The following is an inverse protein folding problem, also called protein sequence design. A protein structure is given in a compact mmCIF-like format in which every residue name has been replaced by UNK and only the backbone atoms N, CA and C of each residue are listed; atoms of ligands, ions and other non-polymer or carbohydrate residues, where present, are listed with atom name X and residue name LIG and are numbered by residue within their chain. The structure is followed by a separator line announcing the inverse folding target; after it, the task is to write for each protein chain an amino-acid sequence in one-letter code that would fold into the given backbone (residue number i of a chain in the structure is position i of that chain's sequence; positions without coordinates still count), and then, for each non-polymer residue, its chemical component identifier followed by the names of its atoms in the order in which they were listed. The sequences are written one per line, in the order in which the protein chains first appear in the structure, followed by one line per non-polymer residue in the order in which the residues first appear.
data_IF_774976170061
#
_entry.id   IF_774976170061
#
_cell.length_a   1.000
_cell.length_b   1.000
_cell.length_c   1.000
_cell.angle_alpha   90.00
_cell.angle_beta   90.00
_cell.angle_gamma   90.00
#
_symmetry.space_group_name_H-M   'P 1'
#
loop_
_entity.id
_entity.type
_entity.pdbx_description
1 polymer ?
#
# COMPACT_ATOMS: atom_id res chain seq x y z
N UNK A 1 -6.03 29.32 2.43
CA UNK A 1 -7.27 29.20 2.33
C UNK A 1 -7.73 28.04 2.67
N UNK A 2 -8.97 27.84 3.33
CA UNK A 2 -10.00 27.03 3.34
C UNK A 2 -10.45 26.61 1.67
N UNK A 3 -10.74 27.11 0.92
CA UNK A 3 -10.98 26.75 -0.53
C UNK A 3 -10.29 26.59 -1.05
N UNK A 4 -8.78 26.56 -0.95
CA UNK A 4 -7.77 25.80 -1.93
C UNK A 4 -7.46 24.51 -1.19
N UNK A 5 -7.64 24.41 0.02
CA UNK A 5 -7.90 23.50 0.50
C UNK A 5 -8.35 21.95 0.31
N UNK A 6 -9.93 22.66 0.00
CA UNK A 6 -10.92 21.83 -0.11
C UNK A 6 -10.95 21.76 -2.15
N UNK A 7 -10.63 22.51 -2.69
CA UNK A 7 -9.88 22.91 -3.99
C UNK A 7 -8.62 21.25 -4.30
N UNK A 8 -7.63 21.48 -3.81
CA UNK A 8 -6.80 20.23 -4.01
C UNK A 8 -6.91 19.06 -3.56
N UNK A 9 -8.22 18.80 -2.18
CA UNK A 9 -9.12 17.39 -1.95
C UNK A 9 -9.81 17.17 -3.07
N UNK A 10 -10.56 17.37 -3.86
CA UNK A 10 -11.49 17.32 -4.90
C UNK A 10 -10.71 17.06 -5.92
N UNK A 11 -9.46 17.77 -6.49
CA UNK A 11 -8.66 17.20 -7.33
C UNK A 11 -8.15 15.98 -7.39
N UNK A 12 -7.57 15.77 -6.22
CA UNK A 12 -6.69 14.70 -5.66
C UNK A 12 -8.06 13.65 -5.95
N UNK A 13 -9.42 13.17 -5.08
CA UNK A 13 -10.25 12.62 -5.29
C UNK A 13 -11.07 12.23 -6.86
N UNK A 14 -10.84 13.58 -7.43
CA UNK A 14 -11.01 13.07 -9.68
C UNK A 14 -10.06 12.13 -9.75
N UNK A 15 -8.93 12.38 -9.70
CA UNK A 15 -7.61 12.07 -10.10
C UNK A 15 -7.36 10.26 -9.65
N UNK A 16 -8.02 10.37 -7.71
CA UNK A 16 -8.22 8.85 -7.68
C UNK A 16 -8.87 7.92 -8.15
N UNK A 17 -10.18 8.21 -7.99
CA UNK A 17 -11.12 8.05 -9.14
C UNK A 17 -11.02 7.48 -10.75
N UNK A 18 -10.67 8.35 -10.96
CA UNK A 18 -10.33 8.04 -12.78
C UNK A 18 -9.38 7.37 -12.73
N UNK A 19 -8.05 7.20 -11.87
CA UNK A 19 -7.66 5.70 -12.00
C UNK A 19 -7.89 4.47 -11.48
N UNK A 20 -9.42 4.70 -10.47
CA UNK A 20 -10.00 3.37 -10.27
C UNK A 20 -10.73 3.05 -11.69
N UNK A 21 -11.04 3.86 -12.40
CA UNK A 21 -12.02 3.52 -13.54
C UNK A 21 -11.40 2.99 -14.44
N UNK A 22 -9.96 3.78 -15.00
CA UNK A 22 -9.48 3.52 -15.87
C UNK A 22 -8.37 1.76 -15.47
N UNK A 23 -8.41 1.73 -14.61
CA UNK A 23 -7.78 0.30 -13.32
C UNK A 23 -9.01 -0.66 -13.78
N UNK A 24 -9.86 -0.57 -14.12
CA UNK A 24 -10.75 -1.61 -14.52
C UNK A 24 -10.74 -2.00 -15.49
N UNK A 25 -10.40 -1.70 -16.54
CA UNK A 25 -10.40 -1.83 -17.82
C UNK A 25 -9.32 -1.76 -18.93
N UNK A 26 -8.14 -0.89 -18.36
CA UNK A 26 -6.93 -0.82 -19.03
C UNK A 26 -6.56 -2.20 -19.21
N UNK A 27 -5.64 -2.81 -20.11
CA UNK A 27 -5.17 -3.91 -20.02
C UNK A 27 -3.47 -3.34 -18.91
N UNK A 28 -3.13 -4.99 -18.48
CA UNK A 28 -2.10 -4.52 -17.58
C UNK A 28 -0.56 -4.77 -19.13
N UNK A 29 0.07 -3.72 -18.27
CA UNK A 29 1.81 -3.96 -19.00
C UNK A 29 2.42 -5.13 -18.04
N UNK A 30 2.04 -6.36 -18.18
CA UNK A 30 2.65 -7.50 -17.29
C UNK A 30 4.39 -7.53 -17.93
N UNK A 31 5.07 -7.37 -16.85
CA UNK A 31 6.63 -7.94 -16.73
C UNK A 31 6.94 -8.63 -15.64
N UNK A 32 8.47 -8.90 -15.49
CA UNK A 32 8.83 -9.29 -14.42
C UNK A 32 9.55 -8.64 -13.11
N UNK A 33 8.56 -8.27 -12.14
CA UNK A 33 8.97 -6.95 -11.04
C UNK A 33 9.71 -7.71 -10.03
N UNK A 34 10.69 -6.96 -9.85
CA UNK A 34 11.28 -7.40 -8.62
C UNK A 34 10.64 -6.33 -7.55
N UNK A 35 9.97 -7.44 -7.13
CA UNK A 35 8.52 -6.55 -5.49
C UNK A 35 9.90 -5.77 -4.39
N UNK A 36 10.93 -6.46 -4.34
CA UNK A 36 11.78 -6.45 -3.10
C UNK A 36 12.50 -4.59 -3.15
N UNK A 37 12.81 -4.40 -4.59
CA UNK A 37 13.39 -3.42 -4.77
C UNK A 37 11.91 -2.73 -5.03
N UNK A 38 10.61 -2.70 -5.59
CA UNK A 38 9.40 -1.68 -5.36
C UNK A 38 9.17 -1.25 -4.32
N UNK A 39 9.22 -2.10 -3.01
CA UNK A 39 9.41 -1.76 -1.71
C UNK A 39 10.23 -0.49 -1.48
N UNK A 40 11.60 -1.27 -1.36
CA UNK A 40 12.51 -0.30 -1.49
C UNK A 40 12.07 1.34 -1.58
N UNK A 41 11.98 1.55 -2.80
CA UNK A 41 11.69 2.63 -3.76
C UNK A 41 11.03 3.70 -2.93
N UNK A 42 9.71 2.43 -2.87
CA UNK A 42 7.81 3.52 -2.14
C UNK A 42 8.22 3.83 -0.49
N UNK A 43 9.51 3.04 0.08
CA UNK A 43 9.63 3.46 1.54
C UNK A 43 10.80 3.83 1.55
N UNK A 44 11.70 4.46 0.47
CA UNK A 44 12.16 5.79 0.61
C UNK A 44 11.33 6.90 0.37
N UNK A 45 10.70 7.19 -0.96
CA UNK A 45 9.52 7.82 -1.15
C UNK A 45 8.68 8.48 0.06
N UNK A 46 8.25 7.67 0.93
CA UNK A 46 7.31 7.66 1.86
C UNK A 46 8.12 8.41 3.17
N UNK A 47 9.57 8.15 3.07
CA UNK A 47 10.37 8.50 4.05
C UNK A 47 10.92 9.60 4.18
N UNK A 48 11.22 10.19 3.03
CA UNK A 48 11.58 11.88 2.09
C UNK A 48 10.40 12.34 2.26
N UNK A 49 9.09 12.12 1.98
CA UNK A 49 7.86 12.99 2.21
C UNK A 49 7.64 13.62 3.90
N UNK A 50 8.11 12.29 4.84
CA UNK A 50 7.78 12.58 6.12
C UNK A 50 8.86 13.59 6.60
N UNK A 51 10.36 13.19 6.49
CA UNK A 51 11.35 13.79 6.56
C UNK A 51 10.44 15.55 5.96
N UNK A 52 10.23 16.01 4.83
CA UNK A 52 9.75 17.23 4.15
C UNK A 52 8.67 17.96 5.23
N UNK A 53 8.04 16.83 5.56
CA UNK A 53 6.63 17.52 6.64
C UNK A 53 7.22 18.13 7.93
N UNK A 54 8.46 17.46 8.32
CA UNK A 54 8.82 18.05 9.68
C UNK A 54 9.07 16.79 10.45
N UNK A 55 9.25 15.86 10.04
CA UNK A 55 8.84 14.23 10.53
C UNK A 55 7.82 13.06 10.60
N UNK A 56 8.29 11.78 11.05
CA UNK A 56 7.26 11.00 10.34
C UNK A 56 8.32 10.21 11.24
N UNK A 57 7.15 8.81 11.48
CA UNK A 57 7.36 7.31 11.84
C UNK A 57 9.10 6.83 11.21
N UNK A 58 9.80 5.81 12.14
CA UNK A 58 10.65 5.24 11.44
C UNK A 58 10.24 3.92 10.58
N UNK A 59 10.30 4.19 9.46
CA UNK A 59 10.31 2.75 8.17
C UNK A 59 11.22 2.17 8.44
N UNK A 60 11.18 0.72 8.73
CA UNK A 60 12.14 -0.23 8.46
C UNK A 60 11.81 -1.47 7.72
N UNK A 61 12.99 -1.79 6.66
CA UNK A 61 12.82 -2.89 5.76
C UNK A 61 13.25 -4.20 6.29
N UNK A 62 12.19 -5.20 6.73
CA UNK A 62 13.21 -6.18 6.63
C UNK A 62 12.13 -7.78 5.86
N UNK A 63 13.63 -7.39 4.48
CA UNK A 63 13.57 -8.41 2.88
C UNK A 63 14.39 -9.15 3.10
N UNK A 64 13.81 -10.58 3.02
CA UNK A 64 15.12 -11.42 2.06
C UNK A 64 16.15 -10.90 1.17
N UNK A 65 17.63 -11.36 1.68
CA UNK A 65 18.38 -10.84 0.57
C UNK A 65 19.19 -12.17 0.06
N UNK A 66 20.41 -11.70 -0.75
CA UNK A 66 21.36 -12.86 -1.00
C UNK A 66 21.64 -13.69 0.22
N UNK A 67 21.55 -15.21 0.04
CA UNK A 67 21.83 -15.87 -1.54
C UNK A 67 19.86 -15.93 -1.79
N UNK A 68 19.00 -15.92 -1.25
CA UNK A 68 17.96 -16.23 -1.47
C UNK A 68 16.85 -15.14 -1.34
N UNK A 69 16.88 -14.36 -2.42
CA UNK A 69 16.03 -12.94 -2.13
C UNK A 69 14.58 -13.20 -2.50
N UNK A 70 13.62 -12.42 -2.58
CA UNK A 70 12.06 -12.37 -2.86
C UNK A 70 12.19 -12.95 -4.75
N UNK A 71 11.25 -13.86 -4.99
CA UNK A 71 11.28 -13.95 -6.44
C UNK A 71 10.36 -13.05 -7.26
N UNK A 72 10.74 -12.33 -8.21
CA UNK A 72 9.76 -11.45 -8.85
C UNK A 72 8.42 -12.11 -9.11
N UNK A 73 7.54 -10.94 -9.43
CA UNK A 73 5.79 -11.52 -9.45
C UNK A 73 5.82 -10.76 -11.29
N UNK A 74 4.97 -11.58 -11.75
CA UNK A 74 4.34 -11.18 -13.00
C UNK A 74 3.52 -9.56 -13.04
N UNK A 75 3.75 -9.09 -13.18
CA UNK A 75 2.96 -7.57 -13.23
C UNK A 75 3.25 -6.45 -13.82
N UNK A 76 2.12 -5.51 -13.57
CA UNK A 76 2.43 -4.13 -14.23
C UNK A 76 3.65 -3.43 -12.83
N UNK A 77 4.35 -2.51 -13.03
CA UNK A 77 5.23 -2.30 -12.61
C UNK A 77 4.63 -1.35 -11.41
N UNK A 78 4.58 -0.09 -12.61
CA UNK A 78 3.78 1.00 -11.91
C UNK A 78 2.72 0.99 -11.14
N UNK A 79 1.92 0.10 -11.31
CA UNK A 79 0.61 -0.28 -10.49
C UNK A 79 0.88 -1.34 -8.91
N UNK A 80 1.70 -1.61 -9.29
CA UNK A 80 2.70 -2.81 -8.61
C UNK A 80 3.33 -1.53 -7.36
N UNK A 81 3.83 -0.59 -7.69
CA UNK A 81 4.61 0.10 -6.90
C UNK A 81 3.55 1.18 -6.42
N UNK A 82 2.50 1.51 -7.16
CA UNK A 82 1.50 2.30 -6.11
C UNK A 82 0.58 1.66 -5.48
N UNK A 83 0.15 0.53 -5.44
CA UNK A 83 -0.29 -0.33 -4.46
C UNK A 83 0.70 -0.25 -3.39
N UNK A 84 1.87 -0.74 -3.39
CA UNK A 84 3.20 -0.50 -2.14
C UNK A 84 2.94 0.75 -1.94
N UNK A 85 3.30 1.60 -2.30
CA UNK A 85 3.17 2.79 -2.13
C UNK A 85 2.02 3.31 -1.18
N UNK A 86 0.87 3.58 -1.24
CA UNK A 86 -0.18 3.63 -0.75
C UNK A 86 -0.40 2.90 0.20
N UNK A 87 0.08 1.80 0.65
CA UNK A 87 0.05 0.90 2.07
C UNK A 87 1.25 1.28 2.83
N UNK A 88 2.16 1.65 2.44
CA UNK A 88 3.16 2.25 3.08
C UNK A 88 3.28 3.95 3.61
N UNK A 89 2.80 4.82 2.77
CA UNK A 89 1.97 5.87 2.83
C UNK A 89 0.82 6.10 3.92
N UNK A 90 -0.44 5.15 3.73
CA UNK A 90 -1.16 5.01 4.64
C UNK A 90 -0.51 4.69 6.77
N UNK A 91 0.44 3.46 6.54
CA UNK A 91 0.89 2.93 7.45
C UNK A 91 2.15 4.45 8.03
N UNK A 92 2.74 5.15 7.67
CA UNK A 92 2.88 6.82 7.65
C UNK A 92 2.38 7.55 8.01
N UNK A 93 1.24 7.72 7.30
CA UNK A 93 0.61 9.04 7.61
C UNK A 93 -0.51 8.77 9.18
N UNK A 94 -1.05 7.73 9.23
CA UNK A 94 -1.44 7.18 10.98
C UNK A 94 -0.59 6.64 12.18
N UNK A 95 0.69 6.72 11.76
CA UNK A 95 1.53 7.06 12.82
C UNK A 95 2.00 8.04 13.19
N UNK A 96 1.96 8.24 14.73
CA UNK A 96 2.75 9.17 15.44
C UNK A 96 4.20 9.33 15.20
N UNK A 97 4.66 10.82 15.02
CA UNK A 97 6.34 10.98 15.07
C UNK A 97 6.57 9.78 16.26
N UNK A 98 8.23 8.78 15.98
CA UNK A 98 8.48 8.28 17.31
C UNK A 98 8.24 6.81 17.03
N UNK A 99 6.80 6.25 16.48
CA UNK A 99 6.56 5.40 16.10
C UNK A 99 7.29 4.73 14.84
N UNK A 100 6.50 3.14 14.74
CA UNK A 100 7.50 2.72 13.57
C UNK A 100 6.60 2.07 12.68
N UNK A 101 6.86 1.97 11.35
CA UNK A 101 6.34 1.01 10.42
C UNK A 101 7.30 0.34 9.77
N UNK A 102 7.27 -1.31 9.69
CA UNK A 102 7.85 -2.10 9.59
C UNK A 102 7.32 -3.23 8.13
N UNK A 103 8.56 -3.21 7.10
CA UNK A 103 8.20 -3.86 6.14
C UNK A 103 8.62 -5.23 5.99
N UNK A 104 8.10 -5.86 5.78
CA UNK A 104 8.54 -7.41 5.54
C UNK A 104 8.40 -8.13 4.16
N UNK A 105 8.93 -8.68 3.68
CA UNK A 105 8.74 -9.76 2.66
C UNK A 105 9.01 -11.27 2.81
N UNK A 106 7.56 -12.22 2.04
CA UNK A 106 8.06 -13.35 2.60
C UNK A 106 7.84 -14.51 1.48
N UNK A 107 8.46 -15.46 1.11
CA UNK A 107 7.69 -15.97 -0.21
C UNK A 107 7.63 -17.41 0.69
N UNK A 108 6.02 -17.94 0.33
CA UNK A 108 5.67 -19.07 0.68
C UNK A 108 5.30 -19.85 -0.51
N UNK A 109 5.09 -20.68 -1.09
CA UNK A 109 4.27 -21.38 -1.36
C UNK A 109 3.93 -20.88 -2.65
N UNK A 110 5.11 -20.40 -3.76
CA UNK A 110 4.85 -19.71 -5.13
C UNK A 110 4.43 -18.34 -4.74
N UNK A 111 4.02 -17.99 -3.34
CA UNK A 111 3.19 -16.52 -3.17
C UNK A 111 4.34 -15.67 -2.41
N UNK A 112 4.55 -14.35 -2.90
CA UNK A 112 5.22 -13.69 -2.02
C UNK A 112 3.74 -12.83 -1.35
N UNK A 113 4.76 -12.67 -0.12
CA UNK A 113 3.93 -11.89 0.60
C UNK A 113 4.69 -10.01 1.31
N UNK A 114 3.96 -8.94 0.79
CA UNK A 114 4.20 -8.01 1.79
C UNK A 114 3.57 -8.14 2.93
N UNK A 115 3.97 -7.61 4.02
CA UNK A 115 3.49 -7.14 5.05
C UNK A 115 3.72 -6.08 5.60
N UNK A 116 3.04 -4.80 6.03
CA UNK A 116 3.09 -3.72 6.59
C UNK A 116 2.38 -3.31 7.59
N UNK A 117 3.64 -3.63 8.53
CA UNK A 117 3.05 -3.20 10.10
C UNK A 117 3.28 -1.88 10.30
N UNK A 118 2.17 -1.31 11.37
CA UNK A 118 2.33 0.13 12.05
C UNK A 118 1.81 -0.25 13.43
N UNK A 119 2.51 1.08 14.10
CA UNK A 119 2.31 1.28 15.55
C UNK A 119 1.25 2.93 15.55
N UNK A 120 0.79 2.74 15.06
CA UNK A 120 -0.39 3.88 15.11
C UNK A 120 -1.67 4.15 15.55
N UNK A 121 -2.72 4.90 14.71
CA UNK A 121 -3.63 5.24 15.81
C UNK A 121 -5.01 3.77 15.61
N UNK A 122 -4.35 2.21 14.72
CA UNK A 122 -5.20 1.06 13.97
C UNK A 122 -6.76 1.80 13.38
N UNK A 123 -8.05 0.64 13.66
CA UNK A 123 -8.92 0.23 12.89
C UNK A 123 -10.01 -0.04 13.83
N UNK A 124 -11.15 1.12 13.90
CA UNK A 124 -11.99 -0.09 15.17
C UNK A 124 -12.82 -1.00 14.32
N UNK A 125 -12.91 -1.88 15.08
CA UNK A 125 -13.31 -3.27 14.56
C UNK A 125 -14.26 -3.17 13.97
N UNK A 126 -15.31 -2.34 13.88
CA UNK A 126 -16.66 -2.30 13.24
C UNK A 126 -16.13 -1.25 12.07
N UNK A 127 -15.54 -0.91 11.64
CA UNK A 127 -15.00 0.08 10.48
C UNK A 127 -14.40 -1.56 9.44
N UNK A 128 -13.76 -1.92 10.26
CA UNK A 128 -12.56 -2.94 9.15
C UNK A 128 -13.52 -3.48 7.90
N UNK A 129 -15.08 -4.15 7.99
CA UNK A 129 -14.89 -4.97 6.66
C UNK A 129 -15.18 -4.01 5.81
N UNK A 130 -15.50 -2.51 5.39
CA UNK A 130 -15.36 -1.69 4.74
C UNK A 130 -14.29 -0.27 4.33
N UNK A 131 -12.79 -0.87 4.97
CA UNK A 131 -11.87 -0.25 5.05
C UNK A 131 -11.32 -0.44 3.43
N UNK A 132 -11.62 -1.74 2.21
CA UNK A 132 -11.68 -1.59 1.12
C UNK A 132 -12.39 -1.30 0.21
N UNK A 133 -13.84 -0.30 0.97
CA UNK A 133 -14.24 0.34 0.01
C UNK A 133 -14.15 1.47 -0.08
N UNK A 134 -14.78 1.95 -1.36
CA UNK A 134 -14.30 3.64 -1.80
C UNK A 134 -14.90 4.26 -1.05
N UNK A 135 -13.99 5.44 -1.14
CA UNK A 135 -14.71 6.40 -0.32
C UNK A 135 -14.49 5.91 1.61
N UNK A 136 -14.09 4.96 1.70
CA UNK A 136 -14.32 4.64 3.56
C UNK A 136 -13.26 4.61 4.32
N UNK A 137 -13.60 5.33 5.03
CA UNK A 137 -12.93 5.78 6.23
C UNK A 137 -13.06 5.87 7.39
N UNK A 138 -12.26 5.00 8.45
CA UNK A 138 -12.55 4.61 9.59
C UNK A 138 -12.90 5.84 10.48
N UNK A 139 -13.80 5.57 11.42
CA UNK A 139 -14.38 6.42 12.43
C UNK A 139 -13.31 7.48 13.21
N UNK A 140 -12.14 6.91 13.77
CA UNK A 140 -10.95 7.78 14.34
C UNK A 140 -10.03 8.41 13.27
N UNK A 141 -10.29 8.44 12.39
CA UNK A 141 -9.66 8.77 10.82
C UNK A 141 -9.95 9.82 10.28
N UNK A 142 -11.25 10.35 10.87
CA UNK A 142 -12.56 11.59 9.79
C UNK A 142 -11.86 12.67 9.62
N UNK A 143 -10.60 13.30 10.83
CA UNK A 143 -9.82 14.39 11.37
C UNK A 143 -8.38 14.70 10.28
N UNK A 144 -8.39 13.39 10.07
CA UNK A 144 -6.85 13.26 9.39
C UNK A 144 -7.15 13.14 7.92
N UNK A 145 -5.89 13.90 6.89
CA UNK A 145 -5.79 14.02 5.29
C UNK A 145 -6.24 12.67 4.80
N UNK A 146 -6.90 12.78 3.50
CA UNK A 146 -7.01 11.39 2.93
C UNK A 146 -8.28 11.53 2.16
N UNK A 147 -8.38 10.66 0.90
CA UNK A 147 -9.48 10.33 -0.19
C UNK A 147 -10.04 9.44 0.54
N UNK A 148 -9.87 8.67 0.99
CA UNK A 148 -11.14 6.75 1.17
C UNK A 148 -10.40 6.22 0.14
N UNK A 149 -9.69 5.98 -1.13
CA UNK A 149 -9.62 5.61 -2.20
C UNK A 149 -8.45 4.68 -2.64
N UNK A 150 -7.77 5.22 -1.54
CA UNK A 150 -6.03 4.57 -1.71
C UNK A 150 -6.24 2.73 -1.31
N UNK A 151 -7.16 2.35 -0.57
CA UNK A 151 -7.10 0.81 0.07
C UNK A 151 -7.77 0.39 -1.14
N UNK A 152 -9.15 0.75 -1.35
CA UNK A 152 -9.78 0.65 -2.49
C UNK A 152 -8.70 -0.20 -4.14
N UNK A 153 -7.58 1.09 -4.05
CA UNK A 153 -7.05 1.04 -5.13
C UNK A 153 -6.51 -0.06 -5.36
N UNK A 154 -5.54 -0.23 -3.78
CA UNK A 154 -4.55 -1.35 -3.73
C UNK A 154 -5.62 -2.38 -3.87
N UNK A 155 -6.70 -2.96 -3.56
CA UNK A 155 -7.45 -4.27 -3.13
C UNK A 155 -7.56 -4.51 -4.77
N UNK A 156 -7.51 -3.53 -5.53
CA UNK A 156 -7.71 -3.60 -7.67
C UNK A 156 -7.01 -3.96 -7.76
N UNK A 157 -5.65 -3.51 -7.74
CA UNK A 157 -4.79 -3.30 -8.19
C UNK A 157 -4.03 -4.83 -7.92
N UNK A 158 -3.94 -5.61 -6.57
CA UNK A 158 -3.29 -6.67 -6.44
C UNK A 158 -4.25 -7.83 -6.63
N UNK A 159 -5.65 -7.43 -6.52
CA UNK A 159 -6.37 -8.66 -7.21
C UNK A 159 -6.71 -8.79 -8.77
N UNK A 160 -6.22 -7.81 -9.29
CA UNK A 160 -5.71 -7.92 -11.12
C UNK A 160 -4.43 -8.41 -11.43
N UNK A 161 -4.06 -8.50 -10.41
CA UNK A 161 -2.62 -9.16 -10.23
C UNK A 161 -2.39 -11.02 -10.23
N UNK A 162 -3.79 -11.38 -9.80
CA UNK A 162 -4.17 -12.66 -9.39
C UNK A 162 -3.74 -12.70 -7.52
N UNK A 163 -3.47 -11.79 -7.06
CA UNK A 163 -3.32 -11.77 -5.28
C UNK A 163 -4.35 -11.51 -4.51
N UNK A 164 -3.63 -11.47 -3.33
CA UNK A 164 -4.92 -10.69 -2.43
C UNK A 164 -4.65 -10.14 -1.31
N UNK A 165 -5.40 -9.06 -0.61
CA UNK A 165 -5.21 -8.36 0.59
C UNK A 165 -6.35 -8.72 1.91
N UNK A 166 -5.08 -8.37 3.04
CA UNK A 166 -5.99 -8.78 3.86
C UNK A 166 -5.60 -7.53 4.83
N UNK A 167 -5.79 -7.46 5.81
CA UNK A 167 -6.16 -6.35 7.28
C UNK A 167 -6.18 -7.06 8.37
N UNK A 168 -5.54 -6.67 9.59
CA UNK A 168 -5.51 -6.75 10.93
C UNK A 168 -5.28 -5.60 11.39
N UNK A 169 -5.93 -5.02 12.85
CA UNK A 169 -5.80 -3.98 13.47
C UNK A 169 -6.36 -3.85 14.80
N UNK A 170 -5.90 -3.05 15.25
CA UNK A 170 -6.65 -2.60 16.49
C UNK A 170 -6.51 -1.55 17.01
N UNK A 171 -7.52 -0.75 17.31
CA UNK A 171 -7.67 0.27 17.68
C UNK A 171 -6.64 1.17 19.17
N UNK A 172 -5.84 2.28 18.63
CA UNK A 172 -4.94 2.38 19.81
C UNK A 172 -3.72 1.76 19.53
N UNK A 173 -3.13 0.40 18.67
CA UNK A 173 -2.16 -0.35 19.05
C UNK A 173 -1.45 -0.12 18.06
N UNK A 174 -1.99 0.02 16.51
CA UNK A 174 -1.83 -0.13 14.89
C UNK A 174 -2.27 -1.44 14.29
N UNK A 175 -1.93 -0.90 13.15
CA UNK A 175 -2.59 -1.96 11.78
C UNK A 175 -1.45 -3.27 11.26
N UNK A 176 -1.76 -4.27 10.65
CA UNK A 176 -1.04 -4.80 10.08
C UNK A 176 -1.85 -5.12 8.56
N UNK A 177 -1.20 -4.87 7.25
CA UNK A 177 -1.54 -4.89 6.14
C UNK A 177 -1.30 -5.91 5.34
N UNK A 178 -1.21 -7.01 4.28
CA UNK A 178 -0.60 -8.22 3.64
C UNK A 178 -1.05 -7.70 2.60
N UNK A 179 -0.28 -8.26 1.25
CA UNK A 179 -0.69 -8.03 -0.02
C UNK A 179 0.21 -9.14 -0.18
N UNK A 180 -0.75 -10.16 -0.97
CA UNK A 180 0.09 -11.37 -1.39
C UNK A 180 -0.15 -11.38 -2.86
N UNK A 181 1.18 -11.68 -3.56
CA UNK A 181 1.00 -11.82 -4.97
C UNK A 181 1.67 -13.28 -5.37
N UNK A 182 0.93 -13.81 -6.36
CA UNK A 182 1.76 -14.61 -6.92
C UNK A 182 3.10 -14.84 -7.53
N UNK A 183 4.47 -15.51 -7.33
CA UNK A 183 5.53 -15.91 -8.15
C UNK A 183 5.25 -15.61 -9.59
N UNK A 184 6.13 -15.23 -10.32
CA UNK A 184 6.25 -15.38 -11.86
C UNK A 184 6.79 -16.41 -11.90
N UNK A 185 5.43 -17.60 -13.02
CA UNK A 185 6.16 -19.29 -13.22
C UNK A 185 7.27 -18.60 -14.24
N UNK A 186 7.87 -20.39 -14.06
CA UNK A 186 8.48 -19.84 -15.48
C UNK A 186 8.02 -19.16 -16.78
N UNK A 187 9.09 -18.76 -16.57
CA UNK A 187 8.21 -17.87 -18.55
C UNK A 187 8.31 -19.22 -19.34
N UNK A 188 7.10 -18.83 -20.10
CA UNK A 188 6.85 -20.09 -20.72
C UNK A 188 7.86 -19.84 -22.24
N UNK A 189 8.51 -20.49 -22.28
CA UNK A 189 9.69 -20.74 -23.35
C UNK A 189 9.03 -20.52 -24.77
N UNK A 190 9.10 -19.79 -25.77
CA UNK A 190 8.06 -20.01 -26.87
C UNK A 190 8.43 -21.38 -27.67
#
# INVERSE_FOLDING_TARGET
DVVDAQARRMGRLVTDLRKLADLETAALSLEDVDIAETVHDAAQAVGEEGAARGGGPRIRLDLPQVPWPLSHVRGDGDLLYSAVYNVISNASKYTSPGGTVEVRGREESGTVTIEVADTGIGVPQADLPAVWSELARAGNARGLPGSGLGLALVSTIVRRHGGSVRMASREGVGTRVWLSLPVAGPADTP
#
